data_IF_878263249427
#
_entry.id   IF_878263249427
#
_cell.length_a   1.000
_cell.length_b   1.000
_cell.length_c   1.000
_cell.angle_alpha   90.00
_cell.angle_beta   90.00
_cell.angle_gamma   90.00
#
_symmetry.space_group_name_H-M   'P 1'
#
loop_
_entity.id
_entity.type
_entity.pdbx_description
1 polymer ?
#
# COMPACT_ATOMS: atom_id res chain seq x y z
N UNK A 1 -2.86 -55.12 38.90
CA UNK A 1 -4.22 -53.82 38.28
C UNK A 1 -3.37 -52.69 38.22
N UNK A 2 -3.28 -51.99 36.96
CA UNK A 2 -2.45 -50.43 36.72
C UNK A 2 -3.35 -50.14 35.46
N UNK A 3 -4.14 -49.19 35.75
CA UNK A 3 -4.90 -48.17 34.75
C UNK A 3 -4.40 -47.07 34.54
N UNK A 4 -3.53 -46.97 33.34
CA UNK A 4 -3.12 -45.41 32.91
C UNK A 4 -4.13 -45.15 32.36
N UNK A 5 -4.26 -43.70 33.20
CA UNK A 5 -5.20 -43.03 32.62
C UNK A 5 -4.63 -41.86 31.78
N UNK A 6 -4.81 -41.79 30.64
CA UNK A 6 -4.27 -40.78 29.50
C UNK A 6 -5.20 -39.64 29.88
N UNK A 7 -4.64 -38.36 30.21
CA UNK A 7 -5.04 -37.28 30.44
C UNK A 7 -4.74 -36.53 28.80
N UNK A 8 -5.70 -36.59 28.00
CA UNK A 8 -5.64 -35.75 26.87
C UNK A 8 -6.04 -34.30 27.19
N UNK A 9 -4.64 -33.32 27.06
CA UNK A 9 -4.33 -31.76 26.88
C UNK A 9 -5.09 -31.43 25.90
N UNK A 10 -6.44 -30.72 25.49
CA UNK A 10 -6.77 -30.67 24.30
C UNK A 10 -5.99 -28.86 24.22
N UNK A 11 -4.86 -28.76 23.76
CA UNK A 11 -4.56 -27.53 23.79
C UNK A 11 -5.16 -26.50 22.84
N UNK A 12 -6.63 -25.84 23.39
CA UNK A 12 -7.24 -24.98 22.55
C UNK A 12 -6.18 -23.71 22.10
N UNK A 13 -5.92 -24.10 21.13
CA UNK A 13 -4.92 -22.53 20.46
C UNK A 13 -6.27 -21.85 20.02
N UNK A 14 -5.69 -20.42 20.70
CA UNK A 14 -6.75 -19.45 20.16
C UNK A 14 -6.91 -18.92 18.82
N UNK A 15 -8.07 -19.11 18.32
CA UNK A 15 -8.73 -19.31 16.48
C UNK A 15 -9.07 -17.45 16.96
N UNK A 16 -8.20 -16.70 17.53
CA UNK A 16 -8.72 -15.08 17.43
C UNK A 16 -7.49 -14.40 16.78
N UNK A 17 -6.35 -14.82 16.04
CA UNK A 17 -5.38 -14.16 15.16
C UNK A 17 -5.67 -14.25 14.18
N UNK A 18 -6.63 -15.28 13.62
CA UNK A 18 -6.59 -14.65 12.02
C UNK A 18 -7.64 -13.74 11.45
N UNK A 19 -8.15 -12.72 11.69
CA UNK A 19 -9.07 -12.25 11.96
C UNK A 19 -8.69 -10.68 10.85
N UNK A 20 -7.38 -10.28 10.22
CA UNK A 20 -6.78 -9.15 10.05
C UNK A 20 -6.30 -9.27 8.71
N UNK A 21 -6.10 -10.59 7.81
CA UNK A 21 -5.82 -10.49 6.00
C UNK A 21 -7.30 -10.48 5.42
N UNK A 22 -7.51 -8.68 5.00
CA UNK A 22 -8.20 -8.30 3.83
C UNK A 22 -8.05 -9.34 3.25
N UNK A 23 -8.58 -10.83 2.21
CA UNK A 23 -8.34 -11.14 1.40
C UNK A 23 -8.36 -10.19 -0.08
N UNK A 24 -7.44 -10.33 -0.09
CA UNK A 24 -7.14 -9.66 -1.19
C UNK A 24 -7.28 -10.96 -2.48
N UNK A 25 -8.24 -10.88 -3.72
CA UNK A 25 -8.29 -11.52 -4.34
C UNK A 25 -8.14 -10.80 -5.74
N UNK A 26 -6.75 -11.52 -6.23
CA UNK A 26 -6.40 -10.69 -7.94
C UNK A 26 -7.64 -10.42 -8.68
N UNK A 27 -7.83 -9.96 -9.51
CA UNK A 27 -9.07 -10.02 -10.65
C UNK A 27 -8.10 -11.33 -11.61
N UNK A 28 -8.90 -12.15 -12.49
CA UNK A 28 -8.40 -13.06 -13.64
C UNK A 28 -7.87 -12.24 -14.48
N UNK A 29 -8.16 -11.00 -14.98
CA UNK A 29 -7.25 -10.30 -15.84
C UNK A 29 -6.42 -8.95 -15.23
N UNK A 30 -5.40 -8.96 -15.56
CA UNK A 30 -4.95 -7.33 -14.82
C UNK A 30 -4.71 -6.51 -16.33
N UNK A 31 -4.95 -5.47 -16.15
CA UNK A 31 -4.88 -4.19 -17.31
C UNK A 31 -3.80 -4.37 -17.36
N UNK A 32 -3.37 -3.78 -18.81
CA UNK A 32 -2.11 -3.10 -19.05
C UNK A 32 -2.27 -1.76 -18.90
N UNK A 33 -0.84 -1.08 -17.87
CA UNK A 33 -1.01 0.00 -17.77
C UNK A 33 -0.29 1.56 -18.85
N UNK A 34 -1.20 2.46 -18.85
CA UNK A 34 -0.73 3.27 -19.79
C UNK A 34 0.80 4.10 -19.28
N UNK A 35 1.76 4.14 -20.47
CA UNK A 35 2.73 5.11 -20.54
C UNK A 35 2.50 6.15 -19.26
N UNK A 36 3.72 6.92 -18.65
CA UNK A 36 3.30 7.83 -17.72
C UNK A 36 5.27 7.91 -18.03
N UNK A 37 5.23 9.58 -17.57
CA UNK A 37 6.42 10.35 -17.52
C UNK A 37 6.09 12.07 -17.32
N UNK A 38 7.18 12.63 -17.47
CA UNK A 38 7.11 14.21 -17.41
C UNK A 38 6.01 15.07 -18.34
N UNK A 39 5.60 16.26 -17.46
CA UNK A 39 4.86 16.88 -17.90
C UNK A 39 5.21 18.50 -17.60
N UNK A 40 4.64 19.45 -18.71
CA UNK A 40 4.53 20.77 -18.13
C UNK A 40 4.45 21.51 -16.58
N UNK A 41 3.26 20.51 -16.03
CA UNK A 41 2.77 20.65 -14.40
C UNK A 41 3.54 19.95 -13.83
N UNK A 42 4.12 18.94 -14.45
CA UNK A 42 4.94 17.69 -13.38
C UNK A 42 6.51 17.21 -14.33
N UNK A 43 7.32 18.50 -14.45
CA UNK A 43 8.54 18.15 -15.17
C UNK A 43 9.33 17.56 -14.46
N UNK A 44 10.18 17.03 -15.34
CA UNK A 44 11.39 16.15 -14.67
C UNK A 44 12.73 16.78 -14.01
N UNK A 45 13.20 16.45 -12.31
CA UNK A 45 13.54 16.89 -12.05
C UNK A 45 14.91 16.26 -11.21
N UNK A 46 15.58 16.42 -11.14
CA UNK A 46 17.04 15.36 -10.86
C UNK A 46 17.83 16.50 -9.97
N UNK A 47 17.10 16.07 -8.91
CA UNK A 47 18.19 16.57 -7.57
C UNK A 47 18.75 15.34 -6.77
N UNK A 48 19.23 15.71 -5.60
CA UNK A 48 19.72 14.87 -4.09
C UNK A 48 18.47 14.73 -3.70
N UNK A 49 18.40 13.46 -3.43
CA UNK A 49 17.64 12.99 -2.27
C UNK A 49 17.75 12.98 -0.78
N UNK A 50 16.61 13.89 -0.26
CA UNK A 50 17.20 14.23 1.39
C UNK A 50 16.65 13.51 2.35
N UNK A 51 15.12 12.82 1.97
CA UNK A 51 14.58 12.38 2.59
C UNK A 51 13.56 11.16 2.03
N UNK A 52 12.49 10.26 2.65
CA UNK A 52 11.54 9.62 2.33
C UNK A 52 10.52 10.27 2.96
N UNK A 53 9.21 10.08 2.07
CA UNK A 53 8.14 9.45 2.62
C UNK A 53 7.29 8.35 2.35
N UNK A 54 6.99 7.84 2.95
CA UNK A 54 5.85 6.21 3.11
C UNK A 54 4.09 6.95 3.13
N UNK A 55 3.91 7.29 2.00
CA UNK A 55 2.16 7.41 1.36
C UNK A 55 0.96 6.51 1.44
N UNK A 56 0.62 6.40 2.43
CA UNK A 56 -0.33 5.60 3.15
C UNK A 56 -1.74 5.87 2.45
N UNK A 57 -2.70 5.22 1.98
CA UNK A 57 -3.90 5.89 1.54
C UNK A 57 -5.02 5.05 2.24
N UNK A 58 -6.26 5.69 2.97
CA UNK A 58 -7.19 5.00 3.61
C UNK A 58 -8.37 5.17 2.29
N UNK A 59 -8.52 3.44 1.67
CA UNK A 59 -9.46 3.13 1.34
C UNK A 59 -11.11 3.78 1.33
N UNK A 60 -11.69 3.38 2.38
CA UNK A 60 -12.56 3.95 2.32
C UNK A 60 -13.01 5.04 2.56
N UNK A 61 -12.57 6.01 2.79
CA UNK A 61 -12.65 7.54 2.50
C UNK A 61 -12.38 7.51 0.81
N UNK A 62 -10.85 7.19 0.42
CA UNK A 62 -10.80 7.38 -1.13
C UNK A 62 -11.98 6.72 -1.84
N UNK A 63 -12.57 5.74 -1.72
CA UNK A 63 -13.90 5.22 -2.30
C UNK A 63 -15.24 5.95 -2.54
N UNK A 64 -15.37 6.87 -1.53
CA UNK A 64 -16.60 7.53 -1.45
C UNK A 64 -16.59 8.79 -2.80
N UNK A 65 -15.51 9.28 -3.12
CA UNK A 65 -15.42 9.89 -4.41
C UNK A 65 -14.80 9.50 -5.74
N UNK A 66 -14.09 8.28 -5.44
CA UNK A 66 -13.16 7.80 -6.39
C UNK A 66 -14.22 7.24 -7.09
N UNK A 67 -14.04 7.28 -8.77
CA UNK A 67 -14.46 7.14 -10.40
C UNK A 67 -13.43 6.26 -11.27
N UNK A 68 -14.06 5.73 -12.11
CA UNK A 68 -13.46 5.45 -12.96
C UNK A 68 -13.13 4.05 -13.04
N UNK A 69 -12.12 3.79 -14.02
CA UNK A 69 -11.82 2.12 -14.64
C UNK A 69 -10.41 1.65 -13.45
N UNK A 70 -9.96 2.85 -13.27
CA UNK A 70 -8.69 2.85 -12.43
C UNK A 70 -8.93 2.33 -11.00
N UNK A 71 -10.01 3.00 -10.98
CA UNK A 71 -10.38 2.75 -9.06
C UNK A 71 -11.23 1.33 -8.67
N UNK A 72 -11.51 0.84 -9.76
CA UNK A 72 -12.74 -0.59 -9.91
C UNK A 72 -12.64 -1.56 -8.99
N UNK A 73 -10.93 -2.04 -9.18
CA UNK A 73 -10.47 -2.91 -8.33
C UNK A 73 -10.29 -2.83 -6.78
N UNK A 74 -10.05 -1.83 -6.34
CA UNK A 74 -10.22 -1.13 -5.22
C UNK A 74 -11.44 -0.59 -4.77
N UNK A 75 -12.48 -0.61 -5.60
CA UNK A 75 -13.62 0.43 -4.78
C UNK A 75 -14.86 -0.55 -4.94
N UNK A 76 -14.74 -1.45 -5.39
CA UNK A 76 -15.90 -1.82 -6.59
C UNK A 76 -15.96 -3.68 -6.81
N UNK A 77 -14.50 -4.13 -6.42
CA UNK A 77 -14.24 -5.31 -6.51
C UNK A 77 -14.70 -6.30 -5.02
N UNK A 78 -14.36 -7.68 -5.54
CA UNK A 78 -14.60 -8.36 -3.77
C UNK A 78 -13.51 -8.00 -3.08
N UNK A 79 -12.67 -7.70 -3.29
CA UNK A 79 -11.39 -7.17 -2.38
C UNK A 79 -11.94 -5.98 -1.13
N UNK A 80 -11.97 -6.18 -0.06
CA UNK A 80 -12.56 -5.03 0.46
C UNK A 80 -10.83 -4.34 1.37
N UNK A 81 -10.71 -3.18 0.63
CA UNK A 81 -8.98 -2.62 0.91
C UNK A 81 -9.38 -1.86 1.86
N UNK A 82 -7.92 -1.73 3.69
CA UNK A 82 -8.14 -0.61 4.20
C UNK A 82 -7.13 0.06 3.52
N UNK A 83 -6.17 -0.08 4.70
CA UNK A 83 -4.66 1.02 4.16
C UNK A 83 -4.29 0.40 3.31
N UNK A 84 -3.62 1.28 2.09
CA UNK A 84 -2.93 0.83 0.99
C UNK A 84 -2.06 1.14 0.99
N UNK A 85 -0.69 1.10 0.23
CA UNK A 85 0.31 1.57 -0.09
C UNK A 85 -0.11 2.56 -1.40
N UNK A 86 0.39 3.94 -1.28
CA UNK A 86 -0.12 4.49 -2.14
C UNK A 86 1.48 4.65 -3.05
N UNK A 87 2.78 5.24 -2.06
CA UNK A 87 3.48 5.05 -2.47
C UNK A 87 5.05 5.12 -1.95
N UNK A 88 6.33 5.09 -1.98
CA UNK A 88 7.40 5.14 -1.30
C UNK A 88 7.84 6.41 -2.25
N UNK A 89 8.13 8.03 -1.77
CA UNK A 89 8.52 9.11 -2.19
C UNK A 89 9.63 9.48 -1.92
N UNK A 90 10.79 9.00 -2.90
CA UNK A 90 12.50 10.36 -2.73
C UNK A 90 12.18 11.43 -2.96
N UNK A 91 12.33 12.09 -1.43
CA UNK A 91 12.17 13.88 -1.28
C UNK A 91 13.74 14.34 -1.43
N UNK A 92 13.19 15.63 -1.76
CA UNK A 92 14.51 16.84 -1.41
C UNK A 92 14.92 17.04 -0.18
N UNK A 93 15.48 18.16 -0.12
CA UNK A 93 15.78 18.81 1.06
C UNK A 93 14.77 20.04 0.55
N UNK A 94 13.84 20.36 1.96
CA UNK A 94 12.59 21.37 1.90
C UNK A 94 11.42 21.12 1.37
N UNK A 95 11.27 22.15 0.41
CA UNK A 95 10.02 21.86 -0.64
C UNK A 95 10.43 21.24 -1.85
N UNK A 96 11.54 20.33 -2.09
CA UNK A 96 12.16 20.09 -3.43
C UNK A 96 12.16 18.32 -3.48
N UNK A 97 11.66 18.03 -4.30
CA UNK A 97 11.64 16.47 -4.59
C UNK A 97 12.09 16.24 -6.09
N UNK A 98 13.38 15.35 -6.18
CA UNK A 98 13.25 14.03 -6.92
C UNK A 98 12.24 13.34 -8.22
N UNK A 99 11.84 13.87 -9.58
CA UNK A 99 11.00 12.57 -10.10
C UNK A 99 11.48 12.94 -11.44
N UNK A 100 10.78 11.41 -12.20
CA UNK A 100 11.00 11.22 -12.98
C UNK A 100 12.02 11.22 -13.70
N UNK A 101 13.11 10.66 -12.97
CA UNK A 101 14.39 10.72 -13.41
C UNK A 101 15.28 10.03 -14.54
N UNK A 102 14.15 9.35 -14.50
CA UNK A 102 14.83 8.41 -16.06
C UNK A 102 13.34 8.17 -17.10
N UNK A 103 13.74 7.93 -17.94
CA UNK A 103 12.29 7.55 -18.77
C UNK A 103 11.86 5.89 -18.50
N UNK A 104 10.58 5.66 -17.85
CA UNK A 104 9.97 4.77 -17.33
C UNK A 104 9.21 3.93 -18.80
N UNK A 105 9.87 2.21 -18.96
CA UNK A 105 9.53 1.76 -19.60
C UNK A 105 7.34 1.21 -19.02
N UNK A 106 6.65 0.26 -19.49
CA UNK A 106 5.84 -0.32 -18.80
C UNK A 106 6.17 -1.12 -17.69
N UNK A 107 5.78 -1.29 -16.32
CA UNK A 107 5.86 -2.05 -14.94
C UNK A 107 5.64 -3.55 -15.72
N UNK A 108 6.47 -4.29 -15.56
CA UNK A 108 5.84 -5.90 -15.96
C UNK A 108 5.26 -6.27 -15.03
N UNK A 109 4.16 -7.24 -16.16
CA UNK A 109 2.89 -8.22 -15.60
C UNK A 109 2.89 -8.62 -14.25
N UNK A 110 4.23 -9.19 -13.92
CA UNK A 110 4.52 -9.89 -12.57
C UNK A 110 4.61 -9.01 -11.09
N UNK A 111 5.37 -7.89 -11.75
CA UNK A 111 5.31 -6.71 -10.82
C UNK A 111 4.53 -6.12 -10.18
N UNK A 112 3.19 -6.20 -11.23
CA UNK A 112 1.76 -5.56 -11.35
C UNK A 112 1.17 -6.35 -10.10
N UNK A 113 1.20 -7.92 -10.55
CA UNK A 113 0.26 -9.12 -9.99
C UNK A 113 0.77 -9.02 -8.35
N UNK A 114 2.24 -8.72 -8.13
CA UNK A 114 2.77 -8.99 -6.54
C UNK A 114 2.43 -7.49 -5.81
N UNK A 115 2.29 -6.72 -6.38
CA UNK A 115 1.45 -5.20 -5.61
C UNK A 115 0.20 -5.00 -5.98
N UNK A 116 -0.57 -5.45 -6.57
CA UNK A 116 -2.08 -5.23 -6.46
C UNK A 116 -2.05 -5.04 -5.53
N UNK A 117 -2.09 -6.31 -4.58
CA UNK A 117 -2.80 -6.55 -3.04
C UNK A 117 -2.71 -5.70 -2.57
N UNK A 118 -1.30 -4.87 -2.50
CA UNK A 118 -0.87 -3.37 -1.51
C UNK A 118 -1.36 -2.02 -1.98
N UNK A 119 -0.87 -1.91 -3.32
CA UNK A 119 -1.78 -0.67 -4.17
C UNK A 119 -2.83 -1.24 -5.12
N UNK A 120 -3.76 -0.98 -4.70
CA UNK A 120 -5.04 -1.39 -6.09
C UNK A 120 -5.41 -1.12 -7.18
N UNK A 121 -4.84 -0.43 -7.83
CA UNK A 121 -4.74 0.19 -9.35
C UNK A 121 -3.39 0.23 -9.82
N UNK A 122 -3.65 -0.36 -11.17
CA UNK A 122 -2.28 -0.69 -12.31
C UNK A 122 -1.81 0.35 -12.76
N UNK A 123 -2.48 1.70 -12.82
CA UNK A 123 -2.02 2.97 -12.95
C UNK A 123 -1.34 3.35 -12.10
N UNK A 124 -1.82 3.46 -10.76
CA UNK A 124 -0.89 4.08 -9.64
C UNK A 124 0.43 3.18 -9.85
N UNK A 125 0.35 2.57 -9.82
CA UNK A 125 1.27 0.79 -9.50
C UNK A 125 2.88 1.79 -10.77
N UNK A 126 2.08 2.32 -12.04
CA UNK A 126 3.02 2.75 -13.12
C UNK A 126 3.09 3.92 -12.85
N UNK A 127 2.63 4.94 -11.95
CA UNK A 127 3.07 6.20 -12.06
C UNK A 127 3.90 6.21 -11.17
N UNK A 128 3.63 5.56 -9.97
CA UNK A 128 4.68 5.28 -8.75
C UNK A 128 6.10 5.10 -9.21
N UNK A 129 6.11 4.49 -10.06
CA UNK A 129 7.27 3.47 -10.66
C UNK A 129 7.86 4.81 -11.50
N UNK A 130 7.04 5.33 -12.32
CA UNK A 130 7.77 6.76 -13.76
C UNK A 130 7.98 7.81 -13.00
N UNK A 131 7.14 8.27 -12.09
CA UNK A 131 7.81 9.52 -10.95
C UNK A 131 8.53 9.24 -10.13
N UNK A 132 8.76 8.27 -9.33
CA UNK A 132 9.65 8.00 -8.04
C UNK A 132 10.20 7.40 -8.09
N UNK A 133 10.30 6.14 -8.33
CA UNK A 133 11.18 4.78 -8.32
C UNK A 133 12.17 5.04 -8.93
N UNK A 134 11.87 5.66 -10.28
CA UNK A 134 13.10 5.43 -11.58
C UNK A 134 14.36 6.35 -10.64
N UNK A 135 13.85 6.98 -9.80
CA UNK A 135 14.84 8.13 -8.80
C UNK A 135 15.50 7.38 -7.83
N UNK A 136 15.22 6.19 -7.63
CA UNK A 136 15.74 5.25 -6.66
C UNK A 136 16.31 4.26 -7.38
N UNK A 137 16.17 3.19 -8.16
CA UNK A 137 16.50 2.58 -8.88
C UNK A 137 16.19 1.95 -10.35
N UNK A 138 17.34 1.21 -10.91
CA UNK A 138 16.70 0.49 -12.72
C UNK A 138 16.30 -0.17 -12.21
N UNK A 139 15.35 -0.72 -11.44
CA UNK A 139 14.72 -1.85 -11.56
C UNK A 139 13.37 -1.58 -10.92
N UNK A 140 11.87 -1.73 -11.70
CA UNK A 140 10.83 -1.77 -10.59
C UNK A 140 10.57 -2.66 -9.72
N UNK A 141 11.08 -4.01 -9.44
CA UNK A 141 11.15 -4.62 -8.67
C UNK A 141 11.61 -4.44 -7.58
N UNK A 142 13.15 -4.11 -7.67
CA UNK A 142 13.74 -3.08 -6.35
C UNK A 142 12.88 -2.24 -5.21
N UNK A 143 12.16 -1.33 -5.82
CA UNK A 143 11.45 -0.17 -5.97
C UNK A 143 10.50 -0.73 -4.88
N UNK A 144 9.65 -1.75 -5.68
CA UNK A 144 8.21 -2.48 -5.25
C UNK A 144 8.46 -2.93 -3.94
N UNK A 145 9.55 -3.93 -3.81
CA UNK A 145 9.72 -4.85 -3.09
C UNK A 145 10.28 -3.97 -1.36
N UNK A 146 10.90 -2.32 -2.01
CA UNK A 146 11.34 -2.04 -0.87
C UNK A 146 10.07 -1.46 -0.23
N UNK A 147 8.91 -0.90 -0.81
CA UNK A 147 7.99 -0.06 -0.46
C UNK A 147 7.08 -1.13 -0.07
N UNK A 148 7.16 -2.58 -0.51
CA UNK A 148 6.22 -3.45 0.44
C UNK A 148 6.74 -3.26 1.58
N UNK A 149 7.96 -3.80 1.78
CA UNK A 149 8.81 -3.99 3.33
C UNK A 149 8.35 -2.98 4.16
N UNK A 150 8.44 -2.26 3.65
CA UNK A 150 8.24 -0.56 4.27
C UNK A 150 6.84 -0.23 4.95
N UNK A 151 5.46 -0.47 4.18
CA UNK A 151 4.05 -1.26 4.05
C UNK A 151 3.59 -2.14 4.79
N UNK A 152 4.57 -3.17 4.87
CA UNK A 152 4.45 -4.34 5.90
C UNK A 152 5.01 -4.26 7.09
N UNK A 153 5.94 -3.14 7.84
CA UNK A 153 6.51 -3.32 8.61
C UNK A 153 5.83 -2.08 9.45
N UNK A 154 4.43 -1.51 8.92
CA UNK A 154 3.70 -0.55 9.17
C UNK A 154 2.68 -1.35 10.42
N UNK A 155 2.10 -1.05 11.51
CA UNK A 155 1.04 -1.79 12.37
C UNK A 155 -0.35 -0.01 12.07
N UNK A 156 -1.44 -0.82 12.07
CA UNK A 156 -2.66 -0.03 11.60
C UNK A 156 -3.09 0.07 12.80
N UNK A 157 -4.07 1.23 13.16
CA UNK A 157 -4.85 1.32 14.54
C UNK A 157 -6.21 0.93 13.92
N UNK A 158 -7.02 0.09 14.95
CA UNK A 158 -8.69 -0.12 14.48
C UNK A 158 -9.55 0.95 14.00
N UNK A 159 -9.23 0.76 12.85
CA UNK A 159 -10.08 1.73 11.71
C UNK A 159 -11.56 1.84 12.36
N UNK A 160 -12.07 0.40 12.83
CA UNK A 160 -13.67 0.40 12.75
C UNK A 160 -13.91 0.35 14.10
N UNK A 161 -12.77 0.40 15.43
CA UNK A 161 -13.03 1.69 16.37
C UNK A 161 -13.03 2.65 16.26
N UNK A 162 -12.21 3.17 15.30
CA UNK A 162 -12.09 4.72 15.60
C UNK A 162 -13.04 5.26 14.42
N UNK A 163 -13.62 5.06 13.26
CA UNK A 163 -14.60 5.08 12.76
C UNK A 163 -16.04 5.18 13.11
N UNK A 164 -16.50 4.69 14.29
CA UNK A 164 -17.32 4.31 14.69
C UNK A 164 -17.77 5.69 16.08
N UNK A 165 -16.40 6.60 16.21
CA UNK A 165 -16.87 7.47 17.14
C UNK A 165 -17.41 8.99 16.67
N UNK A 166 -18.55 9.58 16.81
CA UNK A 166 -19.04 10.56 16.69
C UNK A 166 -18.03 11.61 15.82
N UNK A 167 -16.76 11.91 17.06
CA UNK A 167 -16.23 12.41 16.25
C UNK A 167 -14.47 12.07 16.28
N UNK A 168 -13.99 12.40 15.39
CA UNK A 168 -12.52 11.59 15.29
C UNK A 168 -11.32 12.88 15.14
N UNK A 169 -10.46 13.34 16.29
CA UNK A 169 -10.00 14.71 15.40
C UNK A 169 -8.66 13.95 14.41
N UNK A 170 -7.84 14.78 13.98
CA UNK A 170 -6.90 14.42 13.50
C UNK A 170 -5.20 13.94 14.48
N UNK A 171 -5.32 14.28 15.56
CA UNK A 171 -4.84 14.37 16.38
C UNK A 171 -4.53 13.20 17.61
N UNK A 172 -6.15 12.56 17.77
CA UNK A 172 -6.56 11.25 17.85
C UNK A 172 -6.23 9.96 17.65
N UNK A 173 -6.67 10.33 15.66
CA UNK A 173 -5.75 9.46 14.77
C UNK A 173 -4.39 9.27 14.95
N UNK A 174 -3.81 10.00 14.85
CA UNK A 174 -2.14 10.15 14.74
C UNK A 174 -1.90 9.47 16.16
N UNK A 175 -2.34 9.74 17.15
CA UNK A 175 -1.61 9.46 18.85
C UNK A 175 -1.91 7.88 19.04
N UNK A 176 -3.23 7.52 18.05
CA UNK A 176 -3.77 5.73 17.80
C UNK A 176 -2.88 5.57 16.70
N UNK A 177 -2.25 5.85 15.64
CA UNK A 177 -1.38 5.52 14.83
C UNK A 177 0.23 5.32 15.69
N UNK A 178 0.00 6.07 16.27
CA UNK A 178 1.44 6.25 16.84
C UNK A 178 1.82 5.12 18.40
N UNK A 179 0.99 5.05 18.94
CA UNK A 179 0.66 4.01 19.78
C UNK A 179 0.73 2.33 19.35
N UNK A 180 0.68 2.23 17.70
CA UNK A 180 0.46 1.17 16.99
C UNK A 180 2.30 0.48 16.96
N UNK A 181 2.75 1.69 16.95
CA UNK A 181 4.31 1.06 16.07
C UNK A 181 5.24 1.95 17.14
#
# INVERSE_FOLDING_TARGET
MLKVVAALVLIAAPASALAQAAQCSLPAGIARPKPDGPSEKEPRRVLPIGSYTLAISWSPQFCKTARGADSRFQCAGKGRFGFVLHGLWPDGHGKDWPQYCRPADLVPRQVLRDNLCTTPSVQLIQHEWAKHGTCMTTKPTLYFNQSRAFYQALRYPDMAALGRRETLTVGQFADAFARAN
#
